data_IF_219889888700
#
_entry.id   IF_219889888700
#
_cell.length_a   1.000
_cell.length_b   1.000
_cell.length_c   1.000
_cell.angle_alpha   90.00
_cell.angle_beta   90.00
_cell.angle_gamma   90.00
#
_symmetry.space_group_name_H-M   'P 1'
#
loop_
_entity.id
_entity.type
_entity.pdbx_description
1 polymer ?
#
# COMPACT_ATOMS: atom_id res chain seq x y z
N UNK A 1 4.77 -13.15 -7.48
CA UNK A 1 3.61 -12.83 -7.96
C UNK A 1 3.24 -11.68 -6.58
N UNK A 2 3.24 -10.02 -6.88
CA UNK A 2 2.59 -9.47 -5.76
C UNK A 2 1.29 -9.31 -6.03
N UNK A 3 0.54 -10.27 -4.69
CA UNK A 3 -0.57 -10.15 -4.17
C UNK A 3 -0.87 -8.82 -3.83
N UNK A 4 -2.37 -8.54 -3.82
CA UNK A 4 -2.77 -7.13 -3.29
C UNK A 4 -2.89 -7.38 -1.81
N UNK A 5 -2.51 -6.17 -1.31
CA UNK A 5 -2.58 -6.24 0.34
C UNK A 5 -3.97 -6.18 0.74
N UNK A 6 -4.47 -6.74 1.81
CA UNK A 6 -5.85 -7.44 2.60
C UNK A 6 -6.13 -6.08 2.86
N UNK A 7 -7.08 -5.91 3.19
CA UNK A 7 -7.84 -4.81 4.29
C UNK A 7 -8.00 -5.60 5.66
N UNK A 8 -7.37 -4.20 6.54
CA UNK A 8 -7.22 -4.65 8.00
C UNK A 8 -8.78 -4.84 8.05
N UNK A 9 -8.68 -6.07 9.14
CA UNK A 9 -10.33 -6.10 10.14
C UNK A 9 -10.48 -5.00 10.85
N UNK A 10 -11.88 -4.93 11.27
CA UNK A 10 -12.34 -4.17 12.00
C UNK A 10 -11.32 -3.82 13.38
N UNK A 11 -11.64 -5.15 13.93
CA UNK A 11 -10.79 -5.58 15.24
C UNK A 11 -9.19 -4.89 14.98
N UNK A 12 -8.38 -4.71 13.99
CA UNK A 12 -7.39 -4.35 14.04
C UNK A 12 -6.93 -2.96 14.04
N UNK A 13 -8.59 -1.77 13.95
CA UNK A 13 -8.21 -0.49 13.54
C UNK A 13 -8.54 -0.66 15.49
N UNK A 14 -7.37 0.17 16.15
CA UNK A 14 -8.01 0.40 17.56
C UNK A 14 -8.77 1.48 17.72
N UNK A 15 -9.10 1.95 16.83
CA UNK A 15 -9.98 3.32 16.77
C UNK A 15 -10.18 4.24 17.74
N UNK A 16 -9.07 4.78 18.14
CA UNK A 16 -8.50 5.67 19.38
C UNK A 16 -7.19 6.52 18.84
N UNK A 17 -7.18 6.67 17.51
CA UNK A 17 -6.27 7.65 16.73
C UNK A 17 -5.03 6.93 16.95
N UNK A 18 -4.67 5.99 16.63
CA UNK A 18 -3.44 5.13 16.84
C UNK A 18 -2.21 5.65 14.93
N UNK A 19 -1.14 6.34 15.50
CA UNK A 19 -0.18 6.83 13.86
C UNK A 19 0.93 5.97 14.18
N UNK A 20 1.12 5.44 13.13
CA UNK A 20 0.36 5.22 11.72
C UNK A 20 -0.87 4.54 12.21
N UNK A 21 -2.08 4.79 11.36
CA UNK A 21 -3.16 3.77 11.61
C UNK A 21 -3.06 2.47 10.55
N UNK A 22 -3.66 1.45 10.99
CA UNK A 22 -3.84 0.32 10.23
C UNK A 22 -3.81 0.26 8.78
N UNK A 23 -5.27 1.54 8.64
CA UNK A 23 -5.34 2.00 7.46
C UNK A 23 -4.34 2.97 6.22
N UNK A 24 -3.73 3.63 7.17
CA UNK A 24 -2.61 4.51 6.60
C UNK A 24 -1.56 3.37 5.73
N UNK A 25 -1.10 2.25 6.53
CA UNK A 25 -0.38 1.46 6.19
C UNK A 25 -0.87 0.42 5.02
N UNK A 26 -2.01 -0.10 4.99
CA UNK A 26 -2.71 -0.97 3.70
C UNK A 26 -3.22 0.43 3.05
N UNK A 27 -3.48 1.76 2.82
CA UNK A 27 -3.74 2.28 1.60
C UNK A 27 -1.86 2.46 1.05
N UNK A 28 -1.11 2.71 1.43
CA UNK A 28 0.54 2.99 1.02
C UNK A 28 0.75 1.87 0.28
N UNK A 29 0.72 0.63 0.97
CA UNK A 29 0.74 -0.77 0.33
C UNK A 29 0.11 -0.90 -0.69
N UNK A 30 -1.80 -0.71 -0.76
CA UNK A 30 -2.59 -0.49 -2.06
C UNK A 30 -1.79 0.07 -3.47
N UNK A 31 -1.47 1.61 -3.30
CA UNK A 31 -0.91 2.17 -3.39
C UNK A 31 0.71 1.99 -4.41
N UNK A 32 1.36 1.45 -3.78
CA UNK A 32 2.61 1.05 -4.13
C UNK A 32 2.17 -0.23 -4.74
N UNK A 33 1.37 -1.26 -4.93
CA UNK A 33 0.58 -2.04 -5.93
C UNK A 33 -0.12 -1.93 -6.76
N UNK A 34 -0.61 -1.11 -6.58
CA UNK A 34 -1.38 -0.66 -7.70
C UNK A 34 -0.66 -0.07 -8.95
N UNK A 35 0.30 1.09 -8.20
CA UNK A 35 1.70 1.50 -9.10
C UNK A 35 2.45 0.25 -10.42
N UNK A 36 2.92 -0.54 -9.06
CA UNK A 36 3.90 -1.99 -9.73
C UNK A 36 2.84 -2.67 -10.53
N UNK A 37 1.50 -2.75 -10.11
CA UNK A 37 0.19 -3.43 -11.42
C UNK A 37 0.51 -2.65 -12.71
N UNK A 38 0.38 -1.35 -12.95
CA UNK A 38 0.41 -0.27 -13.91
C UNK A 38 1.94 -0.59 -14.12
N UNK A 39 3.02 -0.42 -14.00
CA UNK A 39 4.53 -0.51 -14.15
C UNK A 39 5.10 -1.70 -14.47
N UNK A 40 4.09 -3.02 -14.41
CA UNK A 40 4.09 -4.36 -14.99
C UNK A 40 3.37 -4.42 -15.87
N UNK A 41 2.60 -3.43 -16.47
CA UNK A 41 1.70 -3.40 -17.61
C UNK A 41 3.19 -2.34 -18.49
N UNK A 42 3.36 -1.30 -17.72
CA UNK A 42 4.58 -0.25 -18.47
C UNK A 42 5.94 -0.65 -17.69
N UNK A 43 6.69 -1.22 -18.51
CA UNK A 43 8.46 -0.96 -17.73
C UNK A 43 8.82 -0.07 -17.85
N UNK A 44 8.67 0.66 -16.50
CA UNK A 44 10.31 1.27 -15.79
C UNK A 44 9.90 1.85 -14.51
N UNK A 45 11.02 1.70 -13.25
CA UNK A 45 11.27 2.25 -12.31
C UNK A 45 11.05 4.08 -12.59
N UNK A 46 10.19 4.83 -11.42
CA UNK A 46 10.57 6.29 -11.22
C UNK A 46 12.14 5.81 -10.23
N UNK A 47 13.11 6.00 -10.68
CA UNK A 47 14.34 6.15 -9.77
C UNK A 47 13.66 7.70 -9.32
N UNK A 48 13.77 7.38 -7.73
CA UNK A 48 14.22 8.80 -6.62
C UNK A 48 15.08 8.81 -6.90
N UNK A 49 15.87 9.81 -7.78
CA UNK A 49 16.88 10.20 -7.60
C UNK A 49 17.41 11.46 -7.16
N UNK A 50 18.16 11.19 -5.92
CA UNK A 50 18.89 12.17 -4.73
C UNK A 50 20.23 12.66 -5.62
#
# INVERSE_FOLDING_TARGET
MNEAPIPPAPNECCESGCDPCVWDIYYEALRKWQEQQNAKHETKQPTDNQ
#
